data_IF_081684691072
#
_entry.id   IF_081684691072
#
_cell.length_a   1.000
_cell.length_b   1.000
_cell.length_c   1.000
_cell.angle_alpha   90.00
_cell.angle_beta   90.00
_cell.angle_gamma   90.00
#
_symmetry.space_group_name_H-M   'P 1'
#
loop_
_entity.id
_entity.type
_entity.pdbx_description
1 polymer ?
#
# COMPACT_ATOMS: atom_id res chain seq x y z
N UNK A 1 0.63 -17.75 -5.06
CA UNK A 1 -0.37 -17.10 -5.77
C UNK A 1 -0.37 -15.38 -5.09
N UNK A 2 -0.07 -14.58 -5.50
CA UNK A 2 -0.26 -13.17 -4.68
C UNK A 2 -2.33 -13.16 -4.12
N UNK A 3 -2.06 -12.98 -2.51
CA UNK A 3 -3.24 -12.75 -2.24
C UNK A 3 -3.54 -11.42 -1.71
N UNK A 4 -2.74 -10.62 -1.34
CA UNK A 4 -2.83 -8.98 -1.23
C UNK A 4 -1.59 -8.64 -1.48
N UNK A 5 -1.79 -6.94 -2.07
CA UNK A 5 -0.93 -6.11 -2.04
C UNK A 5 -0.40 -5.29 -1.14
N UNK A 6 0.90 -4.70 -0.54
CA UNK A 6 1.27 -4.32 0.51
C UNK A 6 1.50 -2.80 0.11
N UNK A 7 0.59 -1.69 0.54
CA UNK A 7 0.39 -0.89 0.01
C UNK A 7 0.79 0.51 1.69
N UNK A 8 1.41 1.36 1.08
CA UNK A 8 1.87 3.02 1.81
C UNK A 8 1.11 4.36 1.32
N UNK A 9 0.71 4.84 2.49
CA UNK A 9 0.34 5.99 1.83
C UNK A 9 2.05 6.96 1.56
N UNK A 10 1.97 7.61 0.31
CA UNK A 10 3.27 8.47 -0.62
C UNK A 10 2.49 9.71 -0.49
N UNK A 11 2.06 10.21 0.56
CA UNK A 11 1.59 11.63 0.76
C UNK A 11 -0.01 12.20 -0.39
N UNK A 12 -0.10 13.09 -0.05
CA UNK A 12 -1.38 13.83 -0.92
C UNK A 12 -1.78 14.39 -2.35
N UNK A 13 -2.35 14.89 -3.09
CA UNK A 13 -2.39 15.67 -4.21
C UNK A 13 -4.00 16.42 -4.18
N UNK A 14 -3.82 17.53 -4.59
CA UNK A 14 -5.07 18.13 -5.12
C UNK A 14 -6.03 17.37 -6.55
N UNK A 15 -7.17 17.10 -6.60
CA UNK A 15 -7.22 16.78 -8.22
C UNK A 15 -7.80 17.89 -8.78
N UNK A 16 -8.42 17.62 -10.18
CA UNK A 16 -9.07 18.92 -10.88
C UNK A 16 -10.19 19.13 -10.12
N UNK A 17 -10.94 19.02 -9.29
CA UNK A 17 -12.52 19.07 -8.45
C UNK A 17 -11.39 19.81 -7.37
N UNK A 18 -10.29 19.95 -6.82
CA UNK A 18 -10.39 20.79 -5.39
C UNK A 18 -10.14 19.91 -4.35
N UNK A 19 -10.73 18.20 -4.57
CA UNK A 19 -10.33 17.52 -3.49
C UNK A 19 -9.17 17.13 -3.50
N UNK A 20 -8.99 16.69 -1.85
CA UNK A 20 -7.25 16.56 -1.48
C UNK A 20 -7.46 14.84 -2.11
N UNK A 21 -6.53 14.37 -2.44
CA UNK A 21 -6.88 12.82 -2.29
C UNK A 21 -5.43 12.31 -2.45
N UNK A 22 -5.59 11.28 -1.39
CA UNK A 22 -4.06 10.26 -0.40
C UNK A 22 -3.65 9.57 -2.14
N UNK A 23 -2.33 9.51 -2.35
CA UNK A 23 -1.55 8.66 -3.00
C UNK A 23 -0.75 7.60 -2.35
N UNK A 24 -1.49 6.62 -2.82
CA UNK A 24 -0.78 5.43 -2.66
C UNK A 24 -0.07 4.57 -2.93
N UNK A 25 0.68 3.76 -2.79
CA UNK A 25 2.02 3.37 -3.11
C UNK A 25 2.11 1.97 -2.95
N UNK A 26 1.76 1.17 -4.05
CA UNK A 26 1.84 -0.42 -4.05
C UNK A 26 3.73 -0.40 -3.49
N UNK A 27 4.08 -1.37 -2.33
CA UNK A 27 5.60 -1.73 -2.19
C UNK A 27 5.82 -3.27 -2.14
N UNK A 28 4.79 -4.09 -2.34
CA UNK A 28 5.10 -5.29 -2.37
C UNK A 28 3.71 -6.51 -2.18
N UNK A 29 3.79 -7.33 -1.93
CA UNK A 29 3.18 -8.75 -2.01
C UNK A 29 2.96 -9.54 -0.84
N UNK A 30 2.07 -9.78 -0.33
CA UNK A 30 1.75 -11.18 0.22
C UNK A 30 1.60 -12.07 -0.77
N UNK A 31 2.10 -13.30 -0.33
CA UNK A 31 1.80 -14.83 -1.70
C UNK A 31 1.72 -16.30 -0.44
N UNK A 32 0.55 -16.76 -0.98
CA UNK A 32 0.21 -18.04 -0.41
C UNK A 32 1.31 -18.93 -1.28
N UNK A 33 1.87 -20.04 -0.88
CA UNK A 33 2.23 -21.08 -1.09
C UNK A 33 2.17 -22.30 -0.04
N UNK A 34 1.96 -23.79 -1.05
CA UNK A 34 1.69 -24.60 -0.29
C UNK A 34 2.59 -25.14 0.37
N UNK A 35 3.91 -25.39 -0.21
CA UNK A 35 4.92 -26.01 0.74
C UNK A 35 5.50 -24.64 1.52
N UNK A 36 5.44 -23.52 1.99
CA UNK A 36 6.47 -22.85 2.27
C UNK A 36 5.68 -21.44 3.24
N UNK A 37 4.08 -21.72 2.97
CA UNK A 37 3.26 -21.06 3.46
C UNK A 37 2.82 -19.31 2.98
N UNK A 38 3.16 -18.74 3.78
CA UNK A 38 2.58 -17.03 3.79
C UNK A 38 4.01 -16.27 3.43
N UNK A 39 4.35 -15.92 2.40
CA UNK A 39 5.63 -14.95 2.36
C UNK A 39 5.47 -13.66 1.98
N UNK A 40 6.30 -12.52 1.97
CA UNK A 40 5.58 -11.30 1.46
C UNK A 40 7.28 -10.99 0.76
N UNK A 41 6.95 -10.25 -0.73
CA UNK A 41 7.87 -9.53 -1.36
C UNK A 41 7.66 -8.46 -1.14
N UNK A 42 8.81 -7.47 -1.08
CA UNK A 42 8.82 -6.21 -1.35
C UNK A 42 9.46 -5.77 -2.86
N UNK A 43 9.50 -4.78 -3.13
CA UNK A 43 9.44 -4.20 -4.58
C UNK A 43 11.03 -3.96 -4.32
N UNK A 44 12.53 -4.19 -5.41
CA UNK A 44 13.90 -4.25 -4.86
C UNK A 44 14.24 -2.82 -5.15
N UNK A 45 13.73 -1.71 -5.28
CA UNK A 45 13.97 -0.42 -5.97
C UNK A 45 13.47 0.89 -4.68
N UNK A 46 12.40 0.02 -3.50
CA UNK A 46 11.55 0.71 -2.92
C UNK A 46 12.52 1.18 -1.88
N UNK A 47 12.76 2.81 -2.03
CA UNK A 47 13.50 3.64 -0.90
C UNK A 47 12.54 3.76 0.21
N UNK A 48 12.37 2.77 1.53
CA UNK A 48 11.38 2.95 2.72
C UNK A 48 11.69 4.20 3.69
N UNK A 49 13.35 4.66 3.75
CA UNK A 49 13.37 6.30 4.08
C UNK A 49 12.62 6.87 3.78
N UNK A 50 12.20 7.40 2.51
CA UNK A 50 11.54 8.12 1.96
C UNK A 50 9.80 8.62 2.26
N UNK A 51 9.29 7.22 2.68
CA UNK A 51 7.85 6.96 3.08
C UNK A 51 7.69 8.20 4.37
N UNK A 52 6.64 9.26 4.03
CA UNK A 52 5.86 9.62 5.35
C UNK A 52 5.79 8.94 6.96
N UNK A 53 6.52 9.03 7.57
CA UNK A 53 6.49 8.31 9.01
C UNK A 53 6.28 9.49 10.16
N UNK A 54 5.23 9.18 11.37
CA UNK A 54 5.40 9.75 12.61
C UNK A 54 6.76 9.79 12.99
N UNK A 55 6.54 11.34 13.59
CA UNK A 55 8.07 11.48 14.49
C UNK A 55 8.47 10.83 15.42
N UNK A 56 9.54 9.93 15.31
CA UNK A 56 10.09 9.12 16.26
C UNK A 56 10.28 7.72 15.86
N UNK A 57 9.23 7.64 14.74
CA UNK A 57 8.63 6.19 14.12
C UNK A 57 9.51 5.58 13.04
N UNK A 58 10.47 4.40 13.42
CA UNK A 58 11.40 4.25 12.56
C UNK A 58 11.24 2.66 11.63
N UNK A 59 9.48 2.68 11.81
CA UNK A 59 8.65 1.98 10.86
C UNK A 59 7.92 2.33 10.11
N UNK A 60 7.44 1.49 8.52
CA UNK A 60 6.67 1.92 7.72
C UNK A 60 5.18 1.27 8.50
N UNK A 61 4.38 1.76 8.46
CA UNK A 61 3.18 1.16 8.34
C UNK A 61 2.57 0.90 6.94
N UNK A 62 2.33 -0.33 6.75
CA UNK A 62 1.62 -0.70 5.47
C UNK A 62 0.42 -1.73 5.18
N UNK A 63 -0.63 -0.66 5.00
CA UNK A 63 -2.38 -1.63 4.45
C UNK A 63 -1.62 -2.82 3.55
N UNK A 64 -2.34 -3.77 4.06
CA UNK A 64 -2.74 -5.33 3.26
C UNK A 64 -3.81 -5.29 2.07
N UNK A 65 -4.36 -5.24 1.35
CA UNK A 65 -5.68 -5.07 0.57
C UNK A 65 -5.67 -6.12 0.03
N UNK A 66 -6.58 -6.98 -0.25
CA UNK A 66 -7.04 -8.36 -1.11
C UNK A 66 -6.68 -7.67 -2.65
N UNK A 67 -6.37 -9.01 -3.91
CA UNK A 67 -5.73 -8.42 -4.71
C UNK A 67 -7.40 -9.14 -5.51
N UNK A 68 -8.35 -8.30 -5.59
CA UNK A 68 -9.54 -8.36 -6.58
C UNK A 68 -9.14 -9.25 -7.61
N UNK A 69 -9.80 -10.76 -7.83
CA UNK A 69 -10.20 -10.95 -9.10
C UNK A 69 -10.81 -10.13 -10.10
N UNK A 70 -10.47 -9.47 -10.71
CA UNK A 70 -10.93 -8.43 -11.67
C UNK A 70 -11.96 -7.28 -11.18
N UNK A 71 -10.92 -5.78 -10.37
CA UNK A 71 -11.64 -4.69 -10.66
C UNK A 71 -10.13 -3.66 -10.46
N UNK A 72 -10.20 -3.03 -11.51
CA UNK A 72 -9.14 -1.61 -11.83
C UNK A 72 -9.66 -1.11 -10.22
N UNK A 73 -8.58 -1.26 -9.33
CA UNK A 73 -8.69 -0.40 -8.56
C UNK A 73 -9.15 1.61 -8.04
N UNK A 74 -10.58 1.94 -8.48
CA UNK A 74 -10.52 2.96 -8.33
C UNK A 74 -10.55 3.52 -6.65
N UNK A 75 -9.72 4.24 -6.21
CA UNK A 75 -9.87 4.37 -4.85
C UNK A 75 -10.80 5.42 -4.66
N UNK A 76 -12.07 4.75 -3.96
CA UNK A 76 -12.49 5.51 -3.12
C UNK A 76 -12.16 5.89 -1.59
N UNK A 77 -12.23 7.27 -1.87
CA UNK A 77 -11.25 8.45 -0.52
C UNK A 77 -11.70 8.00 0.72
N UNK A 78 -12.74 7.32 0.94
CA UNK A 78 -13.62 6.99 2.89
C UNK A 78 -13.25 5.50 3.11
N UNK A 79 -12.47 5.34 3.60
CA UNK A 79 -12.33 4.64 5.15
C UNK A 79 -10.94 4.13 5.80
N UNK A 80 -10.43 4.77 6.39
CA UNK A 80 -9.33 4.18 7.29
C UNK A 80 -8.77 5.12 8.25
N UNK A 81 -9.48 4.44 9.68
CA UNK A 81 -9.36 5.63 10.78
C UNK A 81 -7.89 5.92 11.29
N UNK A 82 -7.24 6.89 10.57
CA UNK A 82 -6.11 7.36 11.37
C UNK A 82 -5.69 8.93 10.77
#
# INVERSE_FOLDING_TARGET
>A
MIKKRLVVKNGSYTNKDGQEKTNWLVIGHEHEHSEFGTFYTLDAHINLAAIPRKEGDTRVIVNAYDVDDKKSFKGDNNDVPF
#
